data_IF_522683983178
#
_entry.id   IF_522683983178
#
_cell.length_a   1.000
_cell.length_b   1.000
_cell.length_c   1.000
_cell.angle_alpha   90.00
_cell.angle_beta   90.00
_cell.angle_gamma   90.00
#
_symmetry.space_group_name_H-M   'P 1'
#
loop_
_entity.id
_entity.type
_entity.pdbx_description
1 polymer ?
#
# COMPACT_ATOMS: atom_id res chain seq x y z
N UNK A 1 58.60 -44.68 30.78
CA UNK A 1 59.04 -43.62 29.90
C UNK A 1 59.38 -42.55 30.33
N UNK A 2 60.09 -41.84 30.25
CA UNK A 2 59.66 -40.01 30.26
C UNK A 2 60.13 -39.48 29.42
N UNK A 3 59.53 -37.91 28.71
CA UNK A 3 59.79 -36.90 29.80
C UNK A 3 59.15 -36.16 29.44
N UNK A 4 59.21 -34.92 30.29
CA UNK A 4 58.55 -33.68 30.28
C UNK A 4 59.27 -32.60 29.35
N UNK A 5 58.80 -31.67 28.81
CA UNK A 5 59.66 -30.45 28.82
C UNK A 5 58.88 -29.33 28.06
N UNK A 6 58.12 -28.69 29.02
CA UNK A 6 57.87 -27.05 28.96
C UNK A 6 57.91 -25.82 27.65
N UNK A 7 57.13 -25.20 27.92
CA UNK A 7 57.09 -23.58 27.75
C UNK A 7 57.86 -22.80 26.64
N UNK A 8 56.67 -22.03 25.56
CA UNK A 8 56.89 -20.65 25.85
C UNK A 8 55.75 -20.28 24.33
N UNK A 9 54.99 -19.17 24.24
CA UNK A 9 54.84 -18.41 24.95
C UNK A 9 53.76 -17.11 23.78
N UNK A 10 53.56 -16.32 24.69
CA UNK A 10 52.71 -14.94 23.82
C UNK A 10 51.94 -15.05 22.75
N UNK A 11 50.50 -14.91 22.92
CA UNK A 11 48.97 -14.24 21.98
C UNK A 11 49.65 -13.55 21.29
N UNK A 12 49.15 -13.54 20.16
CA UNK A 12 48.93 -12.78 18.91
C UNK A 12 47.47 -13.15 18.42
N UNK A 13 46.30 -11.57 18.75
CA UNK A 13 44.82 -10.78 17.91
C UNK A 13 45.07 -11.98 16.71
N UNK A 14 44.00 -12.65 16.86
CA UNK A 14 43.29 -12.62 15.33
C UNK A 14 42.82 -11.01 15.05
N UNK A 15 44.29 -10.52 14.35
CA UNK A 15 43.61 -9.38 13.42
C UNK A 15 42.75 -10.01 11.87
N UNK A 16 41.47 -9.75 12.35
CA UNK A 16 40.80 -9.63 11.01
C UNK A 16 41.26 -8.71 10.08
N UNK A 17 41.84 -9.74 9.17
CA UNK A 17 42.48 -8.72 8.05
C UNK A 17 40.85 -8.02 7.44
N UNK A 18 41.35 -6.61 7.16
CA UNK A 18 40.94 -5.89 6.68
C UNK A 18 41.21 -5.81 5.21
N UNK A 19 40.57 -6.87 4.21
CA UNK A 19 40.35 -6.34 3.21
C UNK A 19 39.72 -5.62 2.42
N UNK A 20 40.32 -4.47 2.55
CA UNK A 20 40.47 -2.94 1.97
C UNK A 20 40.71 -3.49 0.21
N UNK A 21 39.44 -3.58 -0.36
CA UNK A 21 39.81 -4.32 -1.78
C UNK A 21 38.93 -3.98 -2.58
N UNK A 22 38.55 -2.69 -3.47
CA UNK A 22 38.08 -2.55 -4.67
C UNK A 22 36.99 -3.52 -5.39
N UNK A 23 35.47 -2.47 -4.64
CA UNK A 23 34.11 -2.97 -5.71
C UNK A 23 33.21 -3.31 -5.00
N UNK A 24 32.72 -2.53 -4.12
CA UNK A 24 31.46 -2.50 -3.82
C UNK A 24 30.31 -1.55 -5.27
N UNK A 25 30.25 -2.50 -5.91
CA UNK A 25 29.30 -2.17 -6.89
C UNK A 25 28.05 -1.94 -6.27
N UNK A 26 27.87 -0.34 -6.57
CA UNK A 26 26.52 0.28 -6.03
C UNK A 26 25.38 -1.04 -5.95
N UNK A 27 24.80 -1.12 -5.38
CA UNK A 27 23.55 -2.03 -5.34
C UNK A 27 22.31 -1.77 -6.48
N UNK A 28 22.07 -1.95 -7.19
CA UNK A 28 21.02 -1.72 -8.40
C UNK A 28 19.39 -2.21 -8.02
N UNK A 29 19.04 -2.35 -6.82
CA UNK A 29 17.81 -2.15 -6.04
C UNK A 29 18.27 -2.64 -4.77
N UNK A 30 17.11 -2.75 -3.87
CA UNK A 30 17.33 -3.22 -2.39
C UNK A 30 17.36 -2.05 -1.75
N UNK A 31 17.09 -2.48 -0.05
CA UNK A 31 17.49 -1.30 0.55
C UNK A 31 18.71 -0.29 0.88
N UNK A 32 19.57 -1.32 0.04
CA UNK A 32 21.01 -0.24 -0.08
C UNK A 32 21.23 0.29 -0.87
N UNK A 33 20.77 0.63 -1.99
CA UNK A 33 20.21 1.35 -3.39
C UNK A 33 20.26 2.76 -2.60
N UNK A 34 21.30 3.54 -3.44
CA UNK A 34 20.95 5.46 -3.09
C UNK A 34 20.00 6.29 -3.62
N UNK A 35 19.39 5.87 -3.85
CA UNK A 35 18.11 6.24 -4.39
C UNK A 35 16.56 5.82 -3.22
N UNK A 36 16.83 4.39 -2.54
CA UNK A 36 15.90 4.24 -1.37
C UNK A 36 15.97 4.99 -0.31
N UNK A 37 17.65 5.61 0.06
CA UNK A 37 17.98 5.43 1.15
C UNK A 37 17.65 6.83 0.88
N UNK A 38 18.16 7.99 -0.23
CA UNK A 38 17.25 9.27 -0.23
C UNK A 38 16.27 9.24 -0.09
N UNK A 39 15.47 8.19 -0.80
CA UNK A 39 13.35 8.19 -0.56
C UNK A 39 13.31 8.16 1.06
N UNK A 40 14.02 7.87 2.01
CA UNK A 40 13.64 7.41 2.96
C UNK A 40 13.97 8.43 3.99
N UNK A 41 15.15 9.64 3.49
CA UNK A 41 15.36 10.31 4.67
C UNK A 41 14.51 11.42 4.24
N UNK A 42 13.42 11.60 3.50
CA UNK A 42 12.81 12.70 3.40
C UNK A 42 11.16 12.28 3.87
N UNK A 43 11.60 10.87 4.92
CA UNK A 43 10.04 11.02 5.62
C UNK A 43 9.95 12.15 6.94
N UNK A 44 9.62 13.13 7.06
CA UNK A 44 9.55 14.01 8.28
C UNK A 44 8.66 13.70 9.60
N UNK A 45 9.10 14.83 10.60
CA UNK A 45 8.17 14.36 11.89
C UNK A 45 6.93 15.06 11.49
N UNK A 46 6.50 15.70 11.02
CA UNK A 46 5.12 16.31 10.42
C UNK A 46 4.74 15.37 9.79
N UNK A 47 4.87 14.57 9.00
CA UNK A 47 4.21 13.20 7.90
C UNK A 47 3.53 12.65 9.30
N UNK A 48 4.58 12.04 9.94
CA UNK A 48 4.22 11.10 10.95
C UNK A 48 3.41 11.32 12.17
N UNK A 49 3.26 12.90 12.39
CA UNK A 49 2.10 13.68 13.62
C UNK A 49 0.85 13.34 12.50
N UNK A 50 0.67 13.68 11.29
CA UNK A 50 -0.66 13.78 10.43
C UNK A 50 -1.15 11.99 9.97
N UNK A 51 -0.13 11.48 10.06
CA UNK A 51 -0.21 9.88 10.09
C UNK A 51 -1.33 9.32 11.50
N UNK A 52 -0.64 9.73 12.58
CA UNK A 52 -0.79 9.35 14.24
C UNK A 52 -2.31 9.88 14.32
N UNK A 53 -2.70 11.27 13.78
CA UNK A 53 -3.77 11.84 13.92
C UNK A 53 -5.36 11.31 12.95
N UNK A 54 -4.74 10.81 11.28
CA UNK A 54 -5.38 10.44 10.71
C UNK A 54 -5.99 8.75 11.16
N UNK A 55 -5.02 8.06 11.36
CA UNK A 55 -5.54 6.81 12.33
C UNK A 55 -6.37 6.66 13.26
N UNK A 56 -6.05 7.82 14.58
CA UNK A 56 -6.94 7.66 15.92
C UNK A 56 -8.51 7.95 15.15
N UNK A 57 -8.57 8.88 14.16
CA UNK A 57 -9.89 9.81 14.01
C UNK A 57 -10.56 8.74 13.20
N UNK A 58 -9.67 7.88 12.13
CA UNK A 58 -10.29 7.37 10.99
C UNK A 58 -11.26 6.07 11.86
N UNK A 59 -10.27 5.05 12.79
CA UNK A 59 -10.87 4.17 13.76
C UNK A 59 -12.04 4.19 14.70
N UNK A 60 -11.64 5.81 15.01
CA UNK A 60 -12.96 6.44 16.05
C UNK A 60 -14.20 6.79 15.56
N UNK A 61 -14.36 7.10 14.60
CA UNK A 61 -15.03 7.25 13.51
C UNK A 61 -15.74 5.91 12.55
N UNK A 62 -14.75 5.06 12.46
CA UNK A 62 -15.82 3.77 12.06
C UNK A 62 -16.69 3.12 12.99
N UNK A 63 -15.57 3.11 14.35
CA UNK A 63 -16.18 2.63 15.44
C UNK A 63 -17.46 2.94 15.72
N UNK A 64 -17.76 4.25 15.93
CA UNK A 64 -18.77 4.96 16.39
C UNK A 64 -19.77 4.84 15.18
N UNK A 65 -19.72 4.82 13.90
CA UNK A 65 -20.33 4.48 12.48
C UNK A 65 -20.55 2.89 12.52
N UNK A 66 -20.05 1.88 12.82
CA UNK A 66 -20.08 0.61 13.31
C UNK A 66 -21.26 0.46 14.39
N UNK A 67 -21.12 0.90 15.40
CA UNK A 67 -21.86 0.83 16.73
C UNK A 67 -23.46 1.68 16.03
N UNK A 68 -23.51 2.52 15.57
CA UNK A 68 -24.36 2.92 14.82
C UNK A 68 -25.12 2.02 13.92
N UNK A 69 -24.45 1.35 12.78
CA UNK A 69 -24.98 0.81 11.83
C UNK A 69 -25.66 -0.69 12.89
N UNK A 70 -25.09 -1.19 13.96
CA UNK A 70 -25.46 -2.42 14.38
C UNK A 70 -26.70 -2.27 14.69
N UNK A 71 -27.05 -0.83 15.84
CA UNK A 71 -28.13 -0.29 16.18
C UNK A 71 -28.92 -0.13 15.61
N UNK A 72 -29.02 0.15 14.59
CA UNK A 72 -29.98 0.74 13.06
C UNK A 72 -30.38 -0.54 11.71
N UNK A 73 -29.56 -1.96 12.09
CA UNK A 73 -29.65 -3.11 11.58
C UNK A 73 -31.17 -3.66 11.35
N UNK A 74 -31.53 -3.59 9.63
CA UNK A 74 -32.85 -3.94 9.66
C UNK A 74 -32.84 -4.85 8.45
N UNK A 75 -33.25 -6.17 8.48
CA UNK A 75 -33.77 -7.60 7.36
C UNK A 75 -34.06 -7.00 6.28
N UNK A 76 -34.54 -6.07 6.23
CA UNK A 76 -35.97 -5.69 5.14
C UNK A 76 -34.67 -4.78 4.03
N UNK A 77 -33.56 -4.42 4.31
CA UNK A 77 -32.72 -4.46 3.15
C UNK A 77 -31.30 -5.44 2.86
N UNK A 78 -31.42 -6.34 3.74
CA UNK A 78 -30.36 -7.51 3.91
C UNK A 78 -29.73 -7.45 2.02
N UNK A 79 -30.57 -7.98 1.01
CA UNK A 79 -30.11 -7.64 -0.60
C UNK A 79 -29.28 -6.50 -0.52
N UNK A 80 -29.49 -5.68 -0.22
CA UNK A 80 -29.27 -3.69 -0.60
C UNK A 80 -27.83 -3.79 0.21
N UNK A 81 -28.08 -4.23 1.48
CA UNK A 81 -27.23 -4.37 2.26
C UNK A 81 -25.57 -5.04 1.81
N UNK A 82 -26.10 -6.15 1.26
CA UNK A 82 -24.94 -6.86 0.75
C UNK A 82 -24.68 -6.46 -0.90
N UNK A 83 -25.14 -5.86 -1.86
CA UNK A 83 -25.22 -5.40 -2.98
C UNK A 83 -23.92 -4.01 -2.32
N UNK A 84 -24.54 -3.25 -1.47
CA UNK A 84 -23.24 -2.10 -0.68
C UNK A 84 -22.09 -2.72 -0.74
N UNK A 85 -21.98 -3.89 0.16
CA UNK A 85 -20.65 -4.01 0.55
C UNK A 85 -19.88 -4.57 -0.24
N UNK A 86 -20.43 -5.23 -1.18
CA UNK A 86 -20.20 -5.68 -2.45
C UNK A 86 -19.04 -4.41 -3.41
N UNK A 87 -20.21 -3.84 -3.82
CA UNK A 87 -19.75 -2.70 -4.35
C UNK A 87 -18.77 -1.23 -3.45
N UNK A 88 -18.79 -1.96 -2.31
CA UNK A 88 -17.51 -1.19 -1.99
C UNK A 88 -16.19 -1.97 -1.71
N UNK A 89 -15.97 -2.67 -1.63
CA UNK A 89 -15.18 -3.87 -1.86
C UNK A 89 -14.14 -3.40 -3.15
N UNK A 90 -15.42 -3.37 -4.34
CA UNK A 90 -14.52 -3.66 -5.71
C UNK A 90 -14.53 -1.92 -6.21
N UNK A 91 -15.27 -0.95 -5.65
CA UNK A 91 -15.03 0.40 -5.67
C UNK A 91 -13.61 0.89 -4.95
N UNK A 92 -13.09 0.35 -3.73
CA UNK A 92 -12.23 0.45 -3.10
C UNK A 92 -11.01 -0.83 -3.86
N UNK A 93 -11.02 -1.70 -4.38
CA UNK A 93 -10.10 -2.46 -5.58
C UNK A 93 -10.11 -1.25 -6.72
N UNK A 94 -10.76 -1.32 -7.09
CA UNK A 94 -10.87 -0.20 -8.74
C UNK A 94 -9.92 0.83 -8.28
N UNK A 95 -10.46 1.88 -7.30
CA UNK A 95 -9.62 3.23 -6.90
C UNK A 95 -8.48 3.04 -5.99
N UNK A 96 -8.03 1.68 -5.54
CA UNK A 96 -6.86 1.57 -5.34
C UNK A 96 -5.42 1.43 -6.77
N UNK A 97 -6.66 0.52 -8.24
CA UNK A 97 -5.48 0.66 -9.00
C UNK A 97 -5.36 1.79 -9.93
N UNK A 98 -6.47 2.61 -9.97
CA UNK A 98 -6.42 3.86 -10.32
C UNK A 98 -5.21 5.00 -9.89
N UNK A 99 -5.36 4.63 -8.67
CA UNK A 99 -3.94 5.47 -8.11
C UNK A 99 -2.87 4.81 -8.31
N UNK A 100 -2.68 3.82 -8.10
CA UNK A 100 -1.58 2.78 -8.41
C UNK A 100 -0.79 3.12 -9.83
N UNK A 101 -1.73 2.50 -10.45
CA UNK A 101 -1.52 3.28 -12.24
C UNK A 101 -1.19 4.52 -12.87
N UNK A 102 -1.71 5.41 -11.99
CA UNK A 102 -1.83 6.97 -12.16
C UNK A 102 -0.39 7.53 -11.24
N UNK A 103 -0.19 7.26 -10.51
CA UNK A 103 1.12 7.42 -9.62
C UNK A 103 2.39 6.31 -10.13
N UNK A 104 2.57 5.41 -10.93
CA UNK A 104 3.22 4.44 -11.62
C UNK A 104 3.79 5.19 -13.03
N UNK A 105 2.11 5.45 -13.79
CA UNK A 105 2.57 5.93 -15.44
C UNK A 105 2.91 7.93 -15.62
N UNK A 106 2.34 8.38 -14.68
CA UNK A 106 2.31 9.77 -14.92
C UNK A 106 3.09 10.60 -13.34
N UNK A 107 3.41 9.72 -12.03
CA UNK A 107 3.68 10.36 -10.67
C UNK A 107 5.08 10.94 -11.01
N UNK A 108 5.62 12.39 -10.10
CA UNK A 108 6.89 12.79 -10.59
C UNK A 108 6.91 13.13 -9.26
N UNK A 109 8.26 12.54 -7.90
CA UNK A 109 8.25 13.46 -7.11
C UNK A 109 8.67 14.56 -7.22
N UNK A 110 9.35 15.22 -8.52
CA UNK A 110 9.43 16.63 -8.53
C UNK A 110 8.19 17.59 -8.03
N UNK A 111 6.69 16.94 -8.15
CA UNK A 111 5.67 17.71 -8.03
C UNK A 111 6.04 18.41 -6.48
N UNK A 112 5.91 19.39 -6.20
CA UNK A 112 5.42 20.29 -4.81
C UNK A 112 4.32 19.68 -3.81
N UNK A 113 4.56 19.45 -2.82
CA UNK A 113 3.90 18.80 -1.60
C UNK A 113 3.01 17.53 -2.30
N UNK A 114 3.06 17.11 -3.16
CA UNK A 114 2.26 15.79 -3.84
C UNK A 114 3.05 14.80 -4.39
N UNK A 115 4.14 14.87 -4.61
CA UNK A 115 5.28 14.53 -5.10
C UNK A 115 5.94 13.72 -4.02
N UNK A 116 6.23 14.16 -3.11
CA UNK A 116 7.28 14.13 -1.73
C UNK A 116 6.44 13.37 -0.83
N UNK A 117 5.64 13.45 -0.90
CA UNK A 117 4.27 12.84 0.39
C UNK A 117 3.72 11.18 -0.74
N UNK A 118 2.77 11.38 -1.73
CA UNK A 118 2.55 10.62 -2.02
C UNK A 118 2.92 9.68 -3.18
N UNK A 119 4.03 10.38 -3.88
CA UNK A 119 4.42 9.69 -5.36
C UNK A 119 5.80 8.40 -4.71
N UNK A 120 6.47 9.56 -3.71
CA UNK A 120 7.45 9.10 -3.19
C UNK A 120 7.49 7.32 -3.18
N UNK A 121 6.37 6.97 -1.95
CA UNK A 121 6.42 5.66 -2.02
C UNK A 121 6.23 4.61 -3.01
N UNK A 122 5.22 4.88 -4.09
CA UNK A 122 5.47 4.43 -5.04
C UNK A 122 7.13 3.94 -5.81
N UNK A 123 7.53 5.10 -6.08
CA UNK A 123 9.01 4.60 -6.81
C UNK A 123 10.16 4.03 -6.08
N UNK A 124 10.24 4.30 -4.54
CA UNK A 124 10.77 3.59 -3.57
C UNK A 124 10.38 2.09 -3.60
N UNK A 125 9.27 1.68 -3.99
CA UNK A 125 8.54 0.31 -4.43
C UNK A 125 8.99 -0.32 -5.13
N UNK A 126 8.93 0.58 -6.43
CA UNK A 126 9.58 -0.59 -7.61
C UNK A 126 10.88 -0.47 -7.95
N UNK A 127 12.04 -0.05 -6.54
CA UNK A 127 13.35 -0.15 -6.21
C UNK A 127 13.76 -0.85 -5.16
N UNK A 128 12.94 -0.91 -3.89
CA UNK A 128 12.83 -2.02 -3.04
C UNK A 128 11.61 -2.44 -2.88
N UNK A 129 10.70 -3.45 -4.02
CA UNK A 129 9.74 -4.22 -3.58
C UNK A 129 8.72 -4.32 -2.17
N UNK A 130 10.17 -4.69 -1.45
CA UNK A 130 10.11 -5.22 0.27
C UNK A 130 10.22 -4.01 1.31
N UNK A 131 10.37 -2.94 0.57
CA UNK A 131 10.42 -1.76 1.35
C UNK A 131 9.24 -1.58 2.36
N UNK A 132 8.03 -1.57 1.49
CA UNK A 132 6.74 -1.16 2.53
C UNK A 132 6.93 -2.49 3.63
N UNK A 133 7.17 -3.52 3.40
CA UNK A 133 7.48 -4.50 4.40
C UNK A 133 7.54 -3.96 5.57
N UNK A 134 8.59 -2.89 5.83
CA UNK A 134 9.74 -2.93 7.27
C UNK A 134 8.75 -1.32 7.63
N UNK A 135 8.29 -0.91 6.76
CA UNK A 135 6.84 0.33 7.64
C UNK A 135 5.98 -0.20 8.51
N UNK A 136 5.94 0.68 10.02
CA UNK A 136 4.87 0.33 10.69
C UNK A 136 3.33 0.40 10.44
N UNK A 137 2.54 -0.03 11.32
CA UNK A 137 1.37 0.25 10.45
C UNK A 137 0.53 1.85 10.74
N UNK A 138 1.38 2.73 11.07
CA UNK A 138 0.79 4.22 11.11
C UNK A 138 1.68 4.93 9.70
N UNK A 139 2.83 4.15 9.69
CA UNK A 139 3.41 4.42 8.36
C UNK A 139 2.66 4.03 6.93
N UNK A 140 2.62 2.83 7.50
CA UNK A 140 1.93 1.90 6.17
C UNK A 140 0.20 2.23 5.36
N UNK A 141 -0.64 2.83 6.55
CA UNK A 141 -1.71 2.77 6.63
C UNK A 141 -2.82 4.89 6.55
N UNK A 142 -1.46 5.44 6.87
CA UNK A 142 -1.72 6.28 7.63
C UNK A 142 -2.23 7.87 6.67
N UNK A 143 -1.60 7.33 5.14
CA UNK A 143 -2.67 8.20 4.28
C UNK A 143 -3.99 7.48 4.02
N UNK A 144 -3.98 6.29 3.87
CA UNK A 144 -5.20 6.04 3.83
C UNK A 144 -6.63 6.12 4.64
N UNK A 145 -6.00 5.94 6.33
CA UNK A 145 -6.98 6.56 7.08
C UNK A 145 -7.57 7.94 6.70
N UNK A 146 -6.19 8.90 6.63
CA UNK A 146 -6.71 10.37 5.95
C UNK A 146 -7.73 10.36 4.74
N UNK A 147 -7.57 9.87 4.05
CA UNK A 147 -8.54 9.57 2.84
C UNK A 147 -10.22 9.10 3.20
N UNK A 148 -9.98 8.17 4.19
CA UNK A 148 -11.53 7.98 4.51
C UNK A 148 -12.37 8.99 5.36
N UNK A 149 -11.44 10.04 6.28
CA UNK A 149 -11.62 10.53 7.30
C UNK A 149 -13.42 11.65 7.01
N UNK A 150 -13.28 12.31 5.42
CA UNK A 150 -14.24 12.97 5.06
C UNK A 150 -15.73 11.85 5.31
N UNK A 151 -15.63 10.78 4.28
CA UNK A 151 -16.92 10.25 3.77
C UNK A 151 -17.28 9.38 5.45
N UNK A 152 -16.44 8.79 6.19
CA UNK A 152 -16.70 8.59 8.05
C UNK A 152 -17.44 9.38 8.40
N UNK A 153 -16.47 10.70 8.42
CA UNK A 153 -17.31 11.93 8.85
C UNK A 153 -18.92 12.36 9.15
N UNK A 154 -18.45 12.68 7.67
CA UNK A 154 -20.02 12.62 7.03
C UNK A 154 -21.30 11.60 7.12
N UNK A 155 -20.56 10.40 7.45
CA UNK A 155 -21.81 9.31 7.71
C UNK A 155 -21.80 9.46 8.85
N UNK A 156 -20.93 9.88 10.01
CA UNK A 156 -21.57 10.18 11.75
C UNK A 156 -22.56 11.53 11.78
N UNK A 157 -22.21 12.34 10.62
CA UNK A 157 -22.55 13.36 11.19
C UNK A 157 -24.54 13.20 10.51
N UNK A 158 -24.63 12.34 9.47
CA UNK A 158 -25.69 11.68 8.96
C UNK A 158 -26.38 10.99 10.05
N UNK A 159 -26.07 9.92 10.92
CA UNK A 159 -26.88 9.35 12.12
C UNK A 159 -26.87 10.09 13.04
N UNK A 160 -26.06 11.32 13.24
CA UNK A 160 -26.36 12.36 14.57
C UNK A 160 -27.62 13.19 13.94
N UNK A 161 -27.98 13.35 12.47
CA UNK A 161 -28.76 14.53 12.09
C UNK A 161 -30.33 14.37 11.79
N UNK A 162 -29.72 13.03 10.74
CA UNK A 162 -31.16 12.29 10.08
C UNK A 162 -32.47 11.70 11.11
N UNK A 163 -33.26 12.21 10.49
CA UNK A 163 -34.71 11.31 11.42
C UNK A 163 -34.50 9.38 11.48
N UNK A 164 -35.44 8.87 11.57
CA UNK A 164 -34.91 7.32 11.93
C UNK A 164 -35.71 6.53 10.60
N UNK A 165 -36.61 7.49 9.92
CA UNK A 165 -36.97 7.05 8.20
C UNK A 165 -35.75 7.33 7.72
N UNK A 166 -34.86 8.41 7.39
CA UNK A 166 -33.84 8.67 6.68
C UNK A 166 -33.15 7.55 6.70
N UNK A 167 -32.66 7.34 8.10
CA UNK A 167 -31.44 6.26 8.47
C UNK A 167 -31.75 4.94 7.43
N UNK A 168 -33.38 4.50 8.22
CA UNK A 168 -33.91 3.34 6.79
C UNK A 168 -33.32 3.08 5.79
N UNK A 169 -33.91 4.74 5.11
CA UNK A 169 -33.59 4.62 3.40
C UNK A 169 -32.47 4.95 3.15
N UNK A 170 -31.21 5.42 4.16
CA UNK A 170 -29.68 5.31 3.57
C UNK A 170 -29.35 4.31 4.14
N UNK A 171 -29.71 2.97 4.73
CA UNK A 171 -28.79 2.00 5.43
C UNK A 171 -27.83 1.22 4.54
N UNK A 172 -28.50 0.82 3.20
CA UNK A 172 -27.49 0.34 2.37
C UNK A 172 -26.25 1.01 1.87
N UNK A 173 -26.23 2.61 1.97
CA UNK A 173 -25.62 3.62 1.38
C UNK A 173 -24.67 3.72 2.20
N UNK A 174 -24.79 3.63 3.94
CA UNK A 174 -23.83 3.70 4.70
C UNK A 174 -22.90 2.13 5.13
N UNK A 175 -23.66 1.00 4.56
CA UNK A 175 -23.26 -0.41 4.44
C UNK A 175 -22.08 0.13 3.71
N UNK A 176 -22.13 0.30 2.04
CA UNK A 176 -21.20 0.56 1.34
C UNK A 176 -20.04 1.68 1.31
N UNK A 177 -20.69 2.51 2.61
CA UNK A 177 -19.59 3.80 3.03
C UNK A 177 -18.66 3.42 3.94
N UNK A 178 -19.02 2.17 4.56
CA UNK A 178 -18.30 1.81 5.14
C UNK A 178 -17.15 0.31 4.98
N UNK A 179 -18.17 -0.44 4.17
CA UNK A 179 -16.92 -1.49 3.29
C UNK A 179 -16.44 -0.42 2.61
N UNK A 180 -16.58 0.22 1.62
CA UNK A 180 -15.43 0.85 0.87
C UNK A 180 -14.28 1.36 2.34
N UNK A 181 -14.64 2.80 3.17
CA UNK A 181 -13.54 3.05 3.95
C UNK A 181 -12.84 1.81 4.50
N UNK A 182 -13.60 0.48 5.51
CA UNK A 182 -12.45 -0.44 5.58
C UNK A 182 -11.93 -0.69 4.52
N UNK A 183 -11.92 -1.10 3.55
CA UNK A 183 -11.20 -1.78 2.21
C UNK A 183 -9.88 -0.62 2.50
N UNK A 184 -10.31 0.10 1.45
CA UNK A 184 -9.56 1.42 1.23
C UNK A 184 -8.27 1.41 2.63
N UNK A 185 -9.03 1.85 3.99
CA UNK A 185 -8.00 1.93 5.10
C UNK A 185 -7.11 0.63 5.03
N UNK A 186 -7.07 -0.34 4.69
CA UNK A 186 -6.74 -1.89 4.70
C UNK A 186 -6.00 -1.92 3.38
N UNK A 187 -6.31 -0.83 1.87
CA UNK A 187 -5.35 -1.55 1.20
C UNK A 187 -3.71 -1.71 0.97
N UNK A 188 -3.23 -0.91 2.40
CA UNK A 188 -1.72 -0.92 1.86
C UNK A 188 -1.21 -1.91 2.63
N UNK A 189 -2.40 -1.83 3.61
CA UNK A 189 -1.80 -3.05 4.82
C UNK A 189 -1.86 -4.17 3.93
N UNK A 190 -2.64 -4.74 3.18
CA UNK A 190 -3.09 -6.19 2.11
C UNK A 190 -2.16 -5.73 1.14
N UNK A 191 -1.51 -4.59 0.67
CA UNK A 191 -0.50 -4.81 -0.75
C UNK A 191 0.63 -5.05 0.30
N UNK A 192 1.33 -4.70 1.17
CA UNK A 192 2.03 -4.76 2.31
C UNK A 192 2.17 -6.73 2.68
N UNK A 193 1.17 -7.14 2.89
CA UNK A 193 1.12 -8.86 2.82
C UNK A 193 1.31 -9.82 1.72
N UNK A 194 1.20 -9.11 1.14
CA UNK A 194 1.00 -9.66 -0.98
C UNK A 194 2.74 -9.50 -1.02
N UNK A 195 3.53 -8.71 -0.56
CA UNK A 195 5.18 -8.74 -0.42
C UNK A 195 5.73 -9.35 0.76
N UNK A 196 4.88 -9.73 2.17
CA UNK A 196 5.41 -10.95 3.04
C UNK A 196 5.61 -12.27 2.49
N UNK A 197 6.50 -12.94 2.47
CA UNK A 197 6.44 -13.99 2.65
C UNK A 197 6.60 -15.41 3.94
N UNK A 198 7.07 -14.70 4.57
CA UNK A 198 7.14 -15.82 6.09
C UNK A 198 6.50 -14.54 6.99
N UNK A 199 5.95 -15.33 7.82
CA UNK A 199 5.65 -14.66 9.92
C UNK A 199 4.43 -14.19 9.33
N UNK A 200 3.64 -14.35 8.31
CA UNK A 200 2.56 -13.59 8.47
C UNK A 200 1.35 -14.50 9.32
N UNK A 201 0.26 -13.88 9.78
CA UNK A 201 -0.75 -14.72 10.52
C UNK A 201 -1.46 -15.41 9.82
N UNK A 202 -1.69 -16.52 10.40
CA UNK A 202 -2.44 -17.78 10.02
C UNK A 202 -4.13 -16.95 8.85
N UNK A 203 -4.55 -16.36 9.56
CA UNK A 203 -5.76 -15.29 8.65
C UNK A 203 -5.67 -14.89 7.91
N UNK A 204 -4.53 -14.19 8.04
CA UNK A 204 -4.14 -13.37 6.34
C UNK A 204 -3.99 -14.52 5.44
N UNK A 205 -3.05 -15.49 5.57
CA UNK A 205 -2.89 -16.65 4.46
C UNK A 205 -3.98 -16.92 4.30
N UNK A 206 -5.07 -17.51 4.79
CA UNK A 206 -6.34 -17.79 4.36
C UNK A 206 -7.27 -17.35 3.66
N UNK A 207 -7.41 -15.49 3.78
CA UNK A 207 -7.74 -14.97 3.47
C UNK A 207 -7.76 -14.57 1.62
N UNK A 208 -5.63 -14.53 1.78
CA UNK A 208 -5.78 -14.61 0.64
C UNK A 208 -5.59 -15.74 -0.72
N UNK A 209 -5.11 -16.86 0.48
CA UNK A 209 -5.23 -18.64 -0.29
C UNK A 209 -6.93 -18.54 -0.92
N UNK A 210 -8.02 -17.72 -0.10
CA UNK A 210 -9.28 -17.89 -0.60
C UNK A 210 -9.91 -16.32 -1.48
N UNK A 211 -8.68 -15.55 -2.15
CA UNK A 211 -8.92 -14.81 -2.81
C UNK A 211 -10.02 -13.42 -1.91
N UNK A 212 -9.75 -13.27 -0.86
CA UNK A 212 -10.98 -12.20 -0.29
C UNK A 212 -10.15 -10.84 -0.28
N UNK A 213 -8.49 -10.78 -0.11
CA UNK A 213 -7.85 -9.94 -0.31
C UNK A 213 -6.43 -10.21 -1.40
N UNK A 214 -5.90 -9.64 -1.67
CA UNK A 214 -4.50 -9.89 -2.64
C UNK A 214 -3.67 -10.32 -2.45
N UNK A 215 -3.60 -12.03 -2.97
CA UNK A 215 -2.56 -12.60 -3.10
C UNK A 215 -1.37 -12.86 -3.17
N UNK A 216 -0.13 -12.93 -3.05
CA UNK A 216 1.25 -12.60 -3.10
C UNK A 216 1.41 -13.33 -4.65
N UNK A 217 0.78 -14.26 -5.02
CA UNK A 217 1.42 -14.73 -6.38
C UNK A 217 0.74 -13.55 -7.76
N UNK A 218 -0.85 -13.50 -7.02
CA UNK A 218 -1.63 -12.39 -8.00
C UNK A 218 -0.85 -10.96 -7.76
N UNK A 219 -0.66 -10.48 -7.37
CA UNK A 219 0.24 -9.22 -6.89
C UNK A 219 1.74 -9.17 -8.06
N UNK A 220 2.61 -10.68 -7.60
CA UNK A 220 3.58 -10.38 -8.43
C UNK A 220 3.46 -10.17 -9.82
N UNK A 221 2.54 -10.66 -10.41
CA UNK A 221 2.36 -10.05 -12.19
C UNK A 221 2.44 -8.94 -12.49
N UNK A 222 2.16 -8.00 -11.59
CA UNK A 222 2.44 -6.78 -11.61
C UNK A 222 3.96 -6.55 -11.51
N UNK A 223 4.76 -6.97 -10.56
CA UNK A 223 5.97 -7.04 -10.34
C UNK A 223 6.98 -7.53 -11.84
N UNK A 224 6.58 -8.52 -12.74
CA UNK A 224 6.72 -8.28 -13.98
C UNK A 224 6.92 -7.11 -14.88
N UNK A 225 8.19 -6.88 -15.04
CA UNK A 225 8.21 -6.09 -16.06
C UNK A 225 7.76 -6.15 -17.58
N UNK A 226 6.92 -4.80 -18.02
CA UNK A 226 7.06 -3.90 -17.91
C UNK A 226 6.29 -2.74 -16.77
N UNK A 227 5.72 -3.61 -15.52
CA UNK A 227 4.81 -3.24 -14.90
C UNK A 227 3.55 -2.24 -14.94
N UNK A 228 3.22 -2.94 -16.24
CA UNK A 228 2.15 -2.11 -17.17
C UNK A 228 0.73 -2.58 -17.17
N UNK A 229 0.48 -3.92 -15.67
CA UNK A 229 -0.83 -4.24 -15.83
C UNK A 229 -1.11 -4.91 -14.17
N UNK A 230 -1.98 -5.07 -13.91
CA UNK A 230 -2.50 -5.81 -12.44
C UNK A 230 -2.70 -4.70 -11.30
N UNK A 231 -2.53 -3.20 -11.75
CA UNK A 231 -2.89 -2.04 -11.02
C UNK A 231 -3.22 -2.27 -9.40
N UNK A 232 -4.57 -3.10 -9.41
CA UNK A 232 -5.50 -3.09 -8.45
C UNK A 232 -4.90 -3.92 -6.84
N UNK A 233 -4.62 -2.91 -6.04
CA UNK A 233 -3.89 -3.46 -5.09
C UNK A 233 -4.53 -4.14 -3.23
N UNK A 234 -6.15 -3.87 -3.82
CA UNK A 234 -6.99 -3.98 -2.80
C UNK A 234 -7.21 -6.02 -2.41
N UNK A 235 -8.10 -6.37 -3.38
CA UNK A 235 -8.34 -7.39 -3.36
C UNK A 235 -7.80 -8.19 -4.76
N UNK A 236 -7.55 -7.32 -5.88
CA UNK A 236 -7.45 -7.69 -7.22
C UNK A 236 -8.33 -8.53 -7.55
N UNK A 237 -9.57 -8.34 -7.51
CA UNK A 237 -10.67 -9.00 -8.52
C UNK A 237 -10.90 -8.28 -9.80
N UNK A 238 -10.72 -7.17 -9.56
CA UNK A 238 -10.54 -6.11 -10.76
C UNK A 238 -10.05 -6.58 -12.30
N UNK A 239 -8.76 -7.04 -11.60
CA UNK A 239 -7.28 -6.62 -12.52
C UNK A 239 -7.55 -8.20 -14.08
N UNK A 240 -8.39 -8.87 -13.63
CA UNK A 240 -8.15 -9.86 -14.39
C UNK A 240 -9.80 -9.49 -15.46
N UNK A 241 -10.41 -8.68 -15.33
CA UNK A 241 -11.69 -8.18 -16.15
C UNK A 241 -10.99 -6.68 -16.51
N UNK A 242 -10.03 -5.55 -16.18
CA UNK A 242 -9.29 -4.61 -16.74
C UNK A 242 -7.91 -5.36 -17.34
N UNK A 243 -7.26 -6.14 -17.36
CA UNK A 243 -6.60 -6.23 -18.27
C UNK A 243 -7.11 -6.88 -20.00
N UNK A 244 -8.55 -7.87 -19.32
CA UNK A 244 -9.22 -8.74 -20.69
C UNK A 244 -9.47 -7.22 -21.64
N UNK A 245 -9.84 -6.06 -21.16
CA UNK A 245 -10.25 -4.86 -21.78
C UNK A 245 -9.62 -4.13 -22.22
N UNK A 246 -8.24 -4.41 -22.08
CA UNK A 246 -7.08 -3.88 -22.53
C UNK A 246 -7.06 -2.38 -21.44
N UNK A 247 -7.92 -2.42 -20.32
CA UNK A 247 -8.60 -0.89 -19.99
C UNK A 247 -7.34 0.12 -19.51
N UNK A 248 -5.98 -0.16 -18.66
CA UNK A 248 -4.77 0.83 -18.78
C UNK A 248 -3.87 1.33 -19.85
N UNK A 249 -3.89 0.43 -20.83
CA UNK A 249 -3.40 0.71 -22.28
C UNK A 249 -3.96 1.68 -22.92
N UNK A 250 -5.51 1.61 -23.19
CA UNK A 250 -6.16 1.94 -24.03
C UNK A 250 -6.86 3.49 -23.13
N UNK A 251 -6.48 3.81 -22.10
CA UNK A 251 -6.52 4.88 -21.31
C UNK A 251 -5.10 6.05 -21.44
N UNK A 252 -4.58 4.92 -21.34
CA UNK A 252 -2.67 5.49 -21.51
C UNK A 252 -2.58 6.55 -23.15
N UNK A 253 -3.50 5.63 -24.10
CA UNK A 253 -3.11 5.47 -25.76
C UNK A 253 -4.20 6.76 -25.46
N UNK A 254 -5.31 6.85 -25.23
CA UNK A 254 -6.42 8.11 -24.97
C UNK A 254 -5.62 9.44 -24.09
N UNK A 255 -5.06 9.35 -23.37
CA UNK A 255 -4.29 10.44 -22.53
C UNK A 255 -3.42 11.23 -23.55
N UNK A 256 -2.23 10.24 -23.86
CA UNK A 256 -0.83 10.54 -24.94
C UNK A 256 -1.80 11.56 -26.54
N UNK A 257 -2.69 10.36 -26.88
CA UNK A 257 -3.72 10.99 -27.75
C UNK A 257 -4.18 12.86 -27.58
N UNK A 258 -4.73 12.94 -26.77
CA UNK A 258 -5.21 14.48 -26.71
C UNK A 258 -4.00 15.32 -25.59
N UNK A 259 -2.87 14.48 -24.82
CA UNK A 259 -2.31 15.64 -24.49
C UNK A 259 -0.61 15.75 -25.20
N UNK A 260 -0.06 14.81 -25.82
CA UNK A 260 0.84 14.30 -26.34
C UNK A 260 2.30 13.83 -25.15
N UNK A 261 1.62 13.52 -23.63
CA UNK A 261 2.35 12.97 -22.87
C UNK A 261 2.70 11.59 -22.84
N UNK A 262 4.16 11.08 -23.02
CA UNK A 262 4.11 9.42 -22.66
C UNK A 262 4.21 8.73 -21.60
N UNK A 263 3.76 8.02 -21.16
CA UNK A 263 3.19 6.94 -20.19
C UNK A 263 5.03 6.28 -19.89
N UNK A 264 4.71 6.34 -18.56
CA UNK A 264 6.19 5.91 -17.83
C UNK A 264 7.39 6.28 -18.41
N UNK A 265 7.45 7.69 -18.68
CA UNK A 265 8.55 9.11 -19.11
C UNK A 265 9.48 9.12 -17.94
N UNK A 266 9.49 8.59 -16.91
CA UNK A 266 10.71 9.05 -15.74
C UNK A 266 11.30 7.11 -14.60
N UNK A 267 10.45 6.51 -15.41
CA UNK A 267 11.00 4.95 -15.07
C UNK A 267 12.41 4.58 -14.77
N UNK A 268 12.61 5.00 -16.74
CA UNK A 268 14.72 4.98 -16.28
C UNK A 268 15.57 6.07 -15.23
N UNK A 269 14.86 6.78 -15.03
CA UNK A 269 15.48 7.85 -14.82
C UNK A 269 15.96 8.12 -12.91
N UNK A 270 15.18 6.97 -12.38
CA UNK A 270 15.41 6.62 -11.02
C UNK A 270 16.09 5.14 -11.43
N UNK A 271 15.84 4.40 -12.59
CA UNK A 271 16.41 2.76 -12.03
C UNK A 271 18.23 3.18 -12.26
N UNK A 272 18.98 4.75 -13.04
CA UNK A 272 19.98 4.53 -13.73
C UNK A 272 20.83 5.81 -12.68
N UNK A 273 20.14 6.07 -11.38
CA UNK A 273 20.89 7.39 -10.49
C UNK A 273 21.79 6.38 -9.78
N UNK A 274 22.97 6.42 -10.38
CA UNK A 274 24.06 6.30 -9.92
C UNK A 274 25.13 7.92 -9.45
N UNK A 275 24.95 7.42 -7.90
CA UNK A 275 25.98 8.42 -7.23
C UNK A 275 25.98 10.27 -7.90
#
# INVERSE_FOLDING_TARGET
MARMVNENGCGQDLQSTELNGAGRGTARWGPQHAGALELANLYSPGKRCQEWISVVLCFSLMAFNFCHLLVNFHLGHMWYILLGIVAGILTADFASGLVHWGADTWGSVELPIVGKAFIRPFREHHIDPTAITRHDFIETNGDNCMLTLVPLAHMAFNFLTLSPAEHYHNYPWHCYVMALAIFVTLTNQIHKWSHTYFGLPGWVVFLQNCHIILPRKHHRIHHVSPHETYFCITTGWLNYPLEKLGFWSRLEDLIQSVTGEKPRSDDLKWAHKTK
#
